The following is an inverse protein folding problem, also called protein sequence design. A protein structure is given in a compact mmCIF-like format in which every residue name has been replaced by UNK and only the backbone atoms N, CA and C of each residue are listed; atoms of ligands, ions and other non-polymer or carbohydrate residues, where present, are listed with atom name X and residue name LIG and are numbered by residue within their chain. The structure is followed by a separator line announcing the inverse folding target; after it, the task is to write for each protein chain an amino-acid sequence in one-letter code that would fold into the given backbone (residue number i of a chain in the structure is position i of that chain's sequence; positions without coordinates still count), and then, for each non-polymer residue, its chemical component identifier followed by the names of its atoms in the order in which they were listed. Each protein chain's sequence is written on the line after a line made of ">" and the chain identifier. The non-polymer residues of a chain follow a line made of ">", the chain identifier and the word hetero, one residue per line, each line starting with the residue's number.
data_IF_553875999961
#
_entry.id   IF_553875999961
#
_cell.length_a   1.000
_cell.length_b   1.000
_cell.length_c   1.000
_cell.angle_alpha   90.00
_cell.angle_beta   90.00
_cell.angle_gamma   90.00
#
_symmetry.space_group_name_H-M   'P 1'
#
loop_
_entity.id
_entity.type
_entity.pdbx_description
1 polymer ?
#
# COMPACT_ATOMS: atom_id res chain seq x y z
N UNK A 1 12.71 16.96 -10.99
CA UNK A 1 11.83 16.10 -10.64
C UNK A 1 12.39 15.56 -9.29
N UNK A 2 12.45 15.86 -7.68
CA UNK A 2 13.34 14.95 -7.16
C UNK A 2 12.66 13.97 -6.77
N UNK A 3 12.91 12.55 -6.91
CA UNK A 3 12.37 11.10 -6.69
C UNK A 3 12.43 10.68 -5.61
N UNK A 4 11.07 10.68 -4.91
CA UNK A 4 11.06 10.50 -3.21
C UNK A 4 10.86 8.41 -3.68
N UNK A 5 11.56 8.44 -2.04
CA UNK A 5 11.12 6.51 -2.14
C UNK A 5 10.83 6.29 -1.08
N UNK A 6 10.02 5.42 -0.89
CA UNK A 6 9.09 4.39 0.06
C UNK A 6 9.40 2.83 -0.20
N UNK A 7 9.38 2.42 1.29
CA UNK A 7 9.48 1.23 1.31
C UNK A 7 7.34 0.75 2.08
N UNK A 8 6.90 0.17 1.85
CA UNK A 8 5.86 -0.66 2.28
C UNK A 8 6.01 -1.83 2.67
N UNK A 9 6.13 -2.25 4.24
CA UNK A 9 6.00 -3.44 4.70
C UNK A 9 4.29 -4.29 5.00
N UNK A 10 3.68 -4.98 4.05
CA UNK A 10 2.35 -5.43 4.44
C UNK A 10 2.56 -6.99 4.62
N UNK A 11 1.68 -6.68 5.63
CA UNK A 11 1.48 -7.68 6.58
C UNK A 11 0.25 -8.20 6.18
N UNK A 12 -0.22 -9.69 5.75
CA UNK A 12 -1.60 -10.74 6.55
C UNK A 12 -1.98 -10.75 7.53
N UNK A 13 -3.05 -10.54 8.09
CA UNK A 13 -3.75 -11.07 9.30
C UNK A 13 -3.65 -12.50 8.92
N UNK A 14 -3.69 -13.71 9.68
CA UNK A 14 -4.13 -14.82 10.34
C UNK A 14 -3.25 -15.96 10.89
N UNK A 15 -3.04 -17.24 10.95
CA UNK A 15 -1.87 -18.35 11.39
C UNK A 15 -1.01 -18.14 10.44
N UNK A 16 -0.85 -18.49 9.14
CA UNK A 16 0.06 -17.81 8.28
C UNK A 16 0.24 -16.49 7.99
N UNK A 17 0.91 -15.87 8.76
CA UNK A 17 1.17 -14.36 8.39
C UNK A 17 2.62 -14.46 7.23
N UNK A 18 1.81 -13.90 5.86
CA UNK A 18 2.92 -13.45 4.83
C UNK A 18 3.30 -12.13 5.28
N UNK A 19 4.23 -11.89 5.59
CA UNK A 19 5.23 -10.17 4.88
C UNK A 19 5.20 -10.33 3.34
N UNK A 20 5.19 -9.31 2.71
CA UNK A 20 5.78 -8.75 1.80
C UNK A 20 6.14 -6.85 1.70
N UNK A 21 7.75 -7.01 1.20
CA UNK A 21 8.11 -5.82 0.98
C UNK A 21 8.15 -4.99 -0.33
N UNK A 22 7.64 -3.70 -0.54
CA UNK A 22 7.27 -3.18 -1.87
C UNK A 22 8.27 -1.99 -1.83
N UNK A 23 9.28 -1.41 -2.80
CA UNK A 23 10.01 -0.43 -2.59
C UNK A 23 9.44 0.30 -3.68
N UNK A 24 9.45 1.50 -3.95
CA UNK A 24 8.75 2.05 -4.89
C UNK A 24 9.65 3.85 -4.64
N UNK A 25 10.33 3.95 -6.36
CA UNK A 25 10.57 5.32 -6.41
C UNK A 25 9.30 6.12 -7.33
N UNK A 26 8.89 7.26 -6.86
CA UNK A 26 7.84 8.04 -7.09
C UNK A 26 8.26 9.86 -7.38
N UNK A 27 7.61 10.00 -8.24
CA UNK A 27 7.42 11.72 -8.97
C UNK A 27 6.51 12.04 -7.33
N UNK A 28 5.36 11.64 -7.34
CA UNK A 28 4.00 12.32 -6.93
C UNK A 28 3.48 10.95 -6.15
N UNK A 29 2.14 11.48 -5.57
CA UNK A 29 1.73 10.24 -4.83
C UNK A 29 0.40 9.60 -5.51
N UNK A 30 0.03 10.17 -6.96
CA UNK A 30 -0.84 9.58 -7.61
C UNK A 30 0.45 8.36 -8.86
N UNK A 31 1.03 8.53 -8.83
CA UNK A 31 2.59 7.60 -9.67
C UNK A 31 2.58 6.71 -8.30
N UNK A 32 2.71 7.37 -7.50
CA UNK A 32 3.12 6.08 -6.20
C UNK A 32 1.79 5.14 -6.07
N UNK A 33 0.84 5.91 -6.04
CA UNK A 33 -0.80 5.22 -5.94
C UNK A 33 -0.95 4.05 -6.82
N UNK A 34 -0.23 4.87 -8.05
CA UNK A 34 -0.87 3.66 -9.19
C UNK A 34 0.13 2.54 -9.38
N UNK A 35 1.54 2.42 -9.43
CA UNK A 35 2.38 1.64 -8.95
C UNK A 35 1.84 0.23 -7.78
N UNK A 36 1.83 1.10 -6.61
CA UNK A 36 1.42 0.21 -5.91
C UNK A 36 -0.33 -0.70 -5.81
N UNK A 37 -1.27 0.20 -6.24
CA UNK A 37 -2.18 -0.37 -6.54
C UNK A 37 -1.72 -2.29 -7.79
N UNK A 38 -1.36 -1.26 -8.87
CA UNK A 38 -0.54 -2.72 -10.14
C UNK A 38 -0.08 -4.14 -9.10
N UNK A 39 0.82 -3.50 -8.04
CA UNK A 39 1.34 -4.33 -7.32
C UNK A 39 0.24 -5.49 -6.35
N UNK A 40 -0.30 -4.27 -6.03
CA UNK A 40 -1.38 -4.89 -4.76
C UNK A 40 -2.26 -5.65 -5.22
N UNK A 41 -2.59 -5.61 -6.44
CA UNK A 41 -3.47 -6.08 -7.41
C UNK A 41 -3.57 -7.57 -7.62
N UNK A 42 -1.64 -7.94 -7.49
CA UNK A 42 -1.04 -9.35 -7.97
C UNK A 42 -1.46 -9.94 -6.06
N UNK A 43 -1.85 -9.47 -5.07
CA UNK A 43 -1.85 -10.18 -4.04
C UNK A 43 -3.20 -10.29 -3.43
N UNK A 44 -4.03 -9.21 -3.72
CA UNK A 44 -5.35 -9.49 -3.39
C UNK A 44 -6.47 -8.70 -3.92
N UNK A 45 -7.46 -9.71 -4.55
CA UNK A 45 -8.49 -9.44 -5.12
C UNK A 45 -9.72 -8.69 -4.70
N UNK A 46 -9.82 -8.36 -3.51
CA UNK A 46 -10.91 -7.51 -2.75
C UNK A 46 -11.14 -6.25 -3.38
N UNK A 47 -12.11 -6.32 -4.18
CA UNK A 47 -12.56 -5.39 -4.99
C UNK A 47 -12.85 -3.79 -4.08
N UNK A 48 -13.57 -4.08 -3.08
CA UNK A 48 -13.37 -2.90 -2.21
C UNK A 48 -12.47 -2.07 -1.86
N UNK A 49 -11.14 -2.98 -1.14
CA UNK A 49 -9.98 -2.86 -0.95
C UNK A 49 -9.25 -2.13 -1.94
N UNK A 50 -9.31 -2.47 -3.00
CA UNK A 50 -8.69 -1.72 -4.27
C UNK A 50 -9.39 -0.16 -4.42
N UNK A 51 -10.81 -0.65 -4.46
CA UNK A 51 -11.09 0.82 -4.51
C UNK A 51 -11.36 2.17 -3.35
N UNK A 52 -10.80 1.60 -2.01
CA UNK A 52 -10.84 2.49 -0.92
C UNK A 52 -9.43 2.92 -1.34
N UNK A 53 -8.28 2.57 -1.69
CA UNK A 53 -7.08 2.59 -1.90
C UNK A 53 -6.53 3.82 -3.47
N UNK A 54 -7.40 3.53 -4.04
CA UNK A 54 -7.75 4.47 -5.21
C UNK A 54 -8.30 5.65 -4.56
N UNK A 55 -9.48 5.45 -3.32
CA UNK A 55 -9.78 7.37 -3.22
C UNK A 55 -8.92 7.50 -2.51
N UNK A 56 -7.66 7.29 -1.84
CA UNK A 56 -6.81 7.57 -1.16
C UNK A 56 -5.81 8.82 -1.99
N UNK A 57 -5.54 10.18 -1.20
CA UNK A 57 -5.32 11.04 -1.96
C UNK A 57 -3.46 11.62 -1.27
N UNK A 58 -3.23 10.61 -0.09
CA UNK A 58 -2.13 10.75 0.88
C UNK A 58 -1.83 9.58 1.16
N UNK A 59 -0.24 9.24 1.61
CA UNK A 59 0.31 7.98 2.49
C UNK A 59 -0.71 8.21 3.89
N UNK A 60 -0.93 8.70 4.46
CA UNK A 60 -1.97 8.77 6.14
C UNK A 60 -3.62 8.30 5.62
N UNK A 61 -3.97 8.60 4.67
CA UNK A 61 -5.61 7.89 4.30
C UNK A 61 -5.07 6.41 3.87
N UNK A 62 -4.35 6.60 2.88
CA UNK A 62 -3.94 4.91 2.38
C UNK A 62 -3.12 4.07 3.72
N UNK A 63 -2.93 4.40 4.84
CA UNK A 63 -2.31 3.78 6.49
C UNK A 63 -3.62 3.69 6.73
N UNK A 64 -4.82 4.44 6.90
CA UNK A 64 -5.63 4.07 7.49
C UNK A 64 -6.70 3.22 6.89
N UNK A 65 -6.44 3.05 5.37
CA UNK A 65 -7.46 1.66 4.86
C UNK A 65 -6.69 0.58 5.05
N UNK A 66 -5.59 0.49 5.55
CA UNK A 66 -5.25 -1.03 5.96
C UNK A 66 -5.02 -0.88 7.83
N UNK A 67 -5.00 -0.14 8.46
CA UNK A 67 -5.67 0.45 9.79
C UNK A 67 -7.05 -0.48 10.04
N UNK A 68 -7.92 -0.32 9.08
CA UNK A 68 -8.94 -0.23 9.23
C UNK A 68 -9.84 -2.21 9.02
N UNK A 69 -8.87 -3.02 8.29
CA UNK A 69 -8.54 -4.08 7.97
C UNK A 69 -8.25 -5.05 8.83
N UNK A 70 -9.49 -5.87 9.66
CA UNK A 70 -8.92 -7.40 10.34
C UNK A 70 -7.28 -7.98 9.71
N UNK A 71 -7.78 -8.26 8.01
CA UNK A 71 -6.40 -9.12 7.60
C UNK A 71 -4.93 -8.34 6.97
N UNK A 72 -4.81 -7.61 7.73
CA UNK A 72 -3.90 -6.54 6.67
C UNK A 72 -2.80 -5.43 7.80
N UNK A 73 -1.59 -5.47 7.95
CA UNK A 73 -0.96 -4.49 8.26
C UNK A 73 -0.18 -4.10 7.35
N UNK A 74 -0.24 -2.84 6.94
CA UNK A 74 0.81 -1.64 6.43
C UNK A 74 1.80 -0.74 7.17
N UNK A 75 3.24 -0.80 7.29
CA UNK A 75 3.85 0.12 7.31
C UNK A 75 4.55 0.71 6.17
N UNK A 76 4.54 1.71 6.38
CA UNK A 76 4.78 3.39 5.77
C UNK A 76 6.30 3.60 5.83
N UNK A 77 7.91 3.49 5.09
CA UNK A 77 8.73 3.73 5.47
C UNK A 77 9.24 4.79 4.53
N UNK A 78 9.61 6.43 4.84
CA UNK A 78 9.91 7.33 3.93
C UNK A 78 11.17 7.56 4.03
N UNK A 79 11.93 7.57 2.95
CA UNK A 79 13.60 7.70 2.95
C UNK A 79 13.86 9.25 2.23
#
# INVERSE_FOLDING_TARGET
>A
MALNYVKLELTTGGVFSTGKVFEFSYSDYENFKHRFLKRFGNICSNKKFKDLIKNTNDFEELEFVFFDSDDWELKITKN
#
